data_IF_690946896200
#
_entry.id   IF_690946896200
#
_cell.length_a   1.000
_cell.length_b   1.000
_cell.length_c   1.000
_cell.angle_alpha   90.00
_cell.angle_beta   90.00
_cell.angle_gamma   90.00
#
_symmetry.space_group_name_H-M   'P 1'
#
loop_
_entity.id
_entity.type
_entity.pdbx_description
1 polymer ?
#
# COMPACT_ATOMS: atom_id res chain seq x y z
N UNK A 1 -5.16 -21.12 30.78
CA UNK A 1 -6.47 -19.62 31.94
C UNK A 1 -6.09 -18.77 30.44
N UNK A 2 -7.21 -19.32 29.55
CA UNK A 2 -7.37 -18.54 28.18
C UNK A 2 -9.19 -18.93 27.87
N UNK A 3 -9.65 -19.04 28.56
CA UNK A 3 -11.17 -18.66 28.33
C UNK A 3 -11.83 -17.55 28.25
N UNK A 4 -11.14 -16.69 27.22
CA UNK A 4 -11.38 -14.99 27.13
C UNK A 4 -13.49 -15.23 26.78
N UNK A 5 -14.67 -14.28 27.25
CA UNK A 5 -15.25 -14.30 27.56
C UNK A 5 -16.45 -13.57 26.97
N UNK A 6 -15.47 -13.02 25.43
CA UNK A 6 -16.28 -12.14 24.46
C UNK A 6 -15.40 -12.92 22.80
N UNK A 7 -15.27 -13.40 22.64
CA UNK A 7 -15.14 -14.17 21.21
C UNK A 7 -16.05 -14.15 20.10
N UNK A 8 -16.75 -13.13 20.10
CA UNK A 8 -17.93 -12.53 19.79
C UNK A 8 -16.84 -11.30 18.08
N UNK A 9 -17.88 -11.74 17.27
CA UNK A 9 -17.82 -11.04 15.84
C UNK A 9 -17.27 -9.43 16.00
N UNK A 10 -18.18 -8.99 17.30
CA UNK A 10 -17.61 -7.75 17.60
C UNK A 10 -16.47 -7.00 17.58
N UNK A 11 -15.97 -7.96 19.35
CA UNK A 11 -14.66 -7.84 19.23
C UNK A 11 -13.96 -8.58 18.43
N UNK A 12 -13.63 -9.13 17.63
CA UNK A 12 -12.72 -9.16 16.30
C UNK A 12 -12.49 -8.07 15.51
N UNK A 13 -13.81 -7.34 15.30
CA UNK A 13 -13.53 -6.24 14.12
C UNK A 13 -12.89 -5.02 14.96
N UNK A 14 -13.13 -4.90 16.33
CA UNK A 14 -12.87 -3.94 16.90
C UNK A 14 -11.30 -4.22 17.34
N UNK A 15 -10.85 -5.44 17.82
CA UNK A 15 -9.09 -5.68 17.35
C UNK A 15 -9.04 -5.27 16.29
N UNK A 16 -9.38 -5.23 15.32
CA UNK A 16 -8.79 -5.34 13.30
C UNK A 16 -8.92 -3.85 13.68
N UNK A 17 -9.94 -3.09 13.70
CA UNK A 17 -9.82 -1.48 13.53
C UNK A 17 -8.72 -0.63 14.68
N UNK A 18 -8.23 -1.53 15.42
CA UNK A 18 -7.58 -1.30 16.64
C UNK A 18 -5.98 -0.84 15.63
N UNK A 19 -5.66 -2.70 14.81
CA UNK A 19 -5.09 -2.68 14.26
C UNK A 19 -4.58 -1.86 13.14
N UNK A 20 -5.47 -1.29 12.78
CA UNK A 20 -5.84 -0.83 11.17
C UNK A 20 -5.38 0.95 11.70
N UNK A 21 -6.03 1.60 12.81
CA UNK A 21 -6.13 2.97 12.99
C UNK A 21 -5.44 3.06 14.09
N UNK A 22 -5.18 2.51 15.35
CA UNK A 22 -5.08 2.98 16.79
C UNK A 22 -3.74 2.62 17.55
N UNK A 23 -3.19 1.59 16.36
CA UNK A 23 -1.54 0.87 16.39
C UNK A 23 -0.57 1.82 17.16
N UNK A 24 -0.37 1.97 17.72
CA UNK A 24 1.69 2.61 18.34
C UNK A 24 2.30 2.25 17.80
N UNK A 25 3.39 3.47 17.48
CA UNK A 25 4.95 3.13 16.47
C UNK A 25 5.55 1.90 17.36
N UNK A 26 5.58 1.37 18.69
CA UNK A 26 5.81 0.64 19.49
C UNK A 26 5.62 -1.10 18.49
N UNK A 27 3.90 -0.79 18.44
CA UNK A 27 3.55 -2.22 18.13
C UNK A 27 3.62 -2.64 16.36
N UNK A 28 5.10 -3.70 16.51
CA UNK A 28 5.89 -3.97 14.93
C UNK A 28 5.40 -4.46 14.23
N UNK A 29 4.03 -5.08 14.43
CA UNK A 29 3.23 -5.63 13.53
C UNK A 29 1.80 -5.13 12.55
N UNK A 30 2.08 -3.59 12.68
CA UNK A 30 0.94 -2.85 11.64
C UNK A 30 1.93 -2.38 10.46
N UNK A 31 0.89 -2.80 9.57
CA UNK A 31 0.79 -2.30 8.21
C UNK A 31 0.20 -0.85 8.28
N UNK A 32 0.88 0.61 7.90
CA UNK A 32 0.54 1.57 8.01
C UNK A 32 -0.21 1.89 6.65
N UNK A 33 -1.02 2.42 6.46
CA UNK A 33 -1.88 2.96 5.16
C UNK A 33 -0.97 2.73 4.40
N UNK A 34 0.12 3.80 4.29
CA UNK A 34 1.04 3.64 3.21
C UNK A 34 1.37 2.90 2.35
N UNK A 35 1.53 1.66 3.34
CA UNK A 35 2.36 0.21 3.20
C UNK A 35 0.96 -0.52 2.18
N UNK A 36 -0.10 -0.15 2.45
CA UNK A 36 -1.58 -0.76 1.90
C UNK A 36 -1.19 0.08 0.18
N UNK A 37 -1.17 1.21 0.34
CA UNK A 37 -1.26 1.90 -0.95
C UNK A 37 0.16 1.53 -1.82
N UNK A 38 1.64 1.18 -1.25
CA UNK A 38 2.40 0.56 -2.12
C UNK A 38 2.08 -1.25 -2.29
N UNK A 39 1.26 -1.37 -1.71
CA UNK A 39 0.95 -3.20 -2.49
C UNK A 39 -0.38 -3.08 -3.50
N UNK A 40 -0.92 -1.85 -3.08
CA UNK A 40 -2.34 -1.89 -4.39
C UNK A 40 -2.02 -1.24 -5.70
N UNK A 41 -0.59 -0.38 -5.48
CA UNK A 41 0.07 -0.45 -6.54
C UNK A 41 0.71 -0.85 -7.71
N UNK A 42 1.54 -1.91 -6.53
CA UNK A 42 2.38 -3.14 -6.81
C UNK A 42 1.53 -3.99 -7.72
N UNK A 43 -0.10 -4.35 -6.81
CA UNK A 43 -0.87 -5.60 -7.47
C UNK A 43 -1.49 -5.06 -8.72
N UNK A 44 -1.66 -3.31 -9.39
CA UNK A 44 -2.26 -2.78 -10.08
C UNK A 44 -0.47 -2.84 -11.51
N UNK A 45 0.20 -2.66 -11.05
CA UNK A 45 1.26 -2.65 -11.85
C UNK A 45 1.45 -4.04 -12.71
N UNK A 46 0.99 -4.88 -11.95
CA UNK A 46 1.36 -6.62 -12.56
C UNK A 46 0.80 -6.77 -12.71
N UNK A 47 -1.02 -6.63 -12.46
CA UNK A 47 -1.92 -6.65 -13.50
C UNK A 47 -2.02 -5.75 -14.88
N UNK A 48 -1.50 -4.80 -14.91
CA UNK A 48 -1.27 -3.97 -16.29
C UNK A 48 0.05 -4.84 -17.17
N UNK A 49 1.03 -5.55 -16.79
CA UNK A 49 1.94 -6.24 -17.09
C UNK A 49 2.11 -7.85 -17.24
N UNK A 50 0.75 -8.20 -17.07
CA UNK A 50 1.12 -9.35 -17.02
C UNK A 50 0.57 -9.99 -18.41
N UNK A 51 0.82 -11.27 -18.48
CA UNK A 51 0.42 -11.87 -19.90
C UNK A 51 -1.37 -11.82 -20.19
N UNK A 52 -1.57 -11.89 -18.75
CA UNK A 52 -3.40 -12.36 -18.40
C UNK A 52 -3.70 -11.19 -18.68
N UNK A 53 -3.16 -9.95 -18.81
CA UNK A 53 -4.48 -8.67 -18.82
C UNK A 53 -5.74 -8.61 -19.31
N UNK A 54 -5.76 -9.30 -20.48
CA UNK A 54 -7.04 -9.79 -20.92
C UNK A 54 -7.56 -10.38 -20.78
N UNK A 55 -7.26 -11.29 -19.63
CA UNK A 55 -8.37 -12.23 -18.71
C UNK A 55 -9.57 -10.71 -18.43
N UNK A 56 -11.05 -11.53 -18.54
CA UNK A 56 -11.90 -10.71 -18.09
C UNK A 56 -11.86 -9.63 -16.79
N UNK A 57 -11.69 -11.00 -15.74
CA UNK A 57 -11.63 -10.29 -14.55
C UNK A 57 -10.66 -9.47 -14.05
N UNK A 58 -8.77 -9.47 -15.07
CA UNK A 58 -7.95 -8.67 -14.69
C UNK A 58 -8.32 -6.97 -15.91
N UNK A 59 -8.78 -7.56 -16.46
CA UNK A 59 -9.43 -6.62 -16.99
C UNK A 59 -10.39 -5.45 -16.58
N UNK A 60 -11.18 -5.53 -15.70
CA UNK A 60 -11.94 -5.20 -14.98
C UNK A 60 -11.96 -4.45 -13.86
N UNK A 61 -10.51 -5.14 -13.29
CA UNK A 61 -9.88 -4.95 -11.93
C UNK A 61 -8.98 -3.61 -12.47
N UNK A 62 -8.58 -3.43 -13.71
CA UNK A 62 -7.91 -2.81 -13.82
C UNK A 62 -8.51 -1.42 -14.09
N UNK A 63 -9.30 -1.32 -15.27
CA UNK A 63 -10.20 -0.30 -15.70
C UNK A 63 -10.87 0.66 -14.24
N UNK A 64 -11.30 -0.67 -13.29
CA UNK A 64 -11.70 0.16 -12.00
C UNK A 64 -10.95 0.55 -11.06
N UNK A 65 -9.67 -0.04 -11.14
CA UNK A 65 -8.85 0.56 -10.34
C UNK A 65 -7.68 1.88 -10.68
N UNK A 66 -7.64 1.98 -12.03
CA UNK A 66 -6.99 3.12 -12.58
C UNK A 66 -7.25 4.72 -11.93
N UNK A 67 -8.32 4.93 -11.85
CA UNK A 67 -8.52 6.58 -11.85
C UNK A 67 -7.84 6.65 -10.57
N UNK A 68 -7.94 5.39 -9.08
CA UNK A 68 -7.67 5.46 -7.81
C UNK A 68 -6.70 5.45 -8.00
N UNK A 69 -5.49 4.81 -9.16
CA UNK A 69 -4.04 4.66 -8.53
C UNK A 69 -3.40 5.84 -9.58
N UNK A 70 -3.70 6.54 -10.80
CA UNK A 70 -3.60 7.51 -11.29
C UNK A 70 -3.42 8.56 -10.04
N UNK A 71 -4.71 9.04 -9.58
CA UNK A 71 -4.51 9.82 -8.28
C UNK A 71 -3.16 9.69 -7.42
N UNK A 72 -3.34 8.50 -6.58
CA UNK A 72 -2.44 8.04 -5.65
C UNK A 72 -1.11 8.34 -6.59
N UNK A 73 -0.55 7.65 -7.31
CA UNK A 73 0.57 8.16 -8.02
C UNK A 73 1.31 9.45 -8.33
N UNK A 74 0.17 10.29 -8.70
CA UNK A 74 0.39 11.87 -8.91
C UNK A 74 0.34 12.85 -7.54
N UNK A 75 -0.20 12.21 -6.39
CA UNK A 75 -0.08 12.59 -4.77
C UNK A 75 0.89 12.17 -4.34
N UNK A 76 1.49 11.46 -4.74
CA UNK A 76 2.91 10.94 -3.59
C UNK A 76 4.10 12.12 -4.71
N UNK A 77 5.13 11.63 -3.62
CA UNK A 77 6.76 12.35 -3.99
C UNK A 77 7.12 12.23 -5.42
N UNK A 78 7.04 13.02 -6.26
CA UNK A 78 8.29 12.08 -7.19
C UNK A 78 9.43 13.31 -7.67
N UNK A 79 10.18 13.00 -8.11
CA UNK A 79 11.76 13.22 -8.16
C UNK A 79 11.40 14.56 -8.67
N UNK A 80 10.28 15.04 -9.94
CA UNK A 80 10.70 16.09 -10.19
C UNK A 80 9.75 17.49 -9.22
N UNK A 81 9.65 17.00 -8.06
CA UNK A 81 9.43 17.95 -6.84
C UNK A 81 10.41 18.38 -6.12
N UNK A 82 11.59 17.88 -6.90
CA UNK A 82 12.86 18.39 -6.30
C UNK A 82 14.15 18.56 -7.24
N UNK A 83 14.39 19.98 -7.04
CA UNK A 83 15.88 20.84 -7.83
C UNK A 83 17.37 20.18 -7.58
N UNK A 84 18.12 19.62 -8.03
CA UNK A 84 19.01 19.48 -7.89
C UNK A 84 20.80 20.58 -7.70
N UNK A 85 20.72 20.67 -6.89
CA UNK A 85 21.73 21.92 -6.61
C UNK A 85 22.82 21.13 -6.71
N UNK A 86 23.37 20.38 -6.17
CA UNK A 86 24.48 19.80 -6.74
C UNK A 86 24.62 18.66 -5.95
N UNK A 87 25.22 17.44 -6.99
CA UNK A 87 25.69 15.87 -6.42
C UNK A 87 27.39 16.08 -5.68
N UNK A 88 26.78 15.61 -4.24
CA UNK A 88 28.36 15.63 -3.73
C UNK A 88 28.89 14.16 -2.94
N UNK A 89 27.96 13.14 -3.86
CA UNK A 89 28.68 11.62 -3.53
C UNK A 89 28.50 10.81 -4.57
N UNK A 90 29.02 9.34 -4.65
CA UNK A 90 28.75 8.40 -5.55
C UNK A 90 28.52 7.17 -4.85
N UNK A 91 27.81 6.13 -5.26
CA UNK A 91 27.50 5.38 -4.02
C UNK A 91 27.81 4.00 -4.89
N UNK A 92 27.71 2.86 -4.78
CA UNK A 92 27.78 1.61 -5.05
C UNK A 92 26.56 1.41 -6.06
N UNK A 93 25.55 1.73 -5.58
CA UNK A 93 24.14 1.74 -6.23
C UNK A 93 23.46 3.26 -6.89
N UNK A 94 23.87 4.35 -6.78
CA UNK A 94 23.48 5.67 -6.98
C UNK A 94 24.65 6.35 -6.83
N UNK A 95 23.56 7.59 -7.32
CA UNK A 95 24.70 8.90 -7.21
C UNK A 95 23.68 10.19 -6.16
#
# INVERSE_FOLDING_TARGET
MFDNINDNVESRLNELEHLLFNSSIKDQTVLGVEALLDAFIVLYDECCNSTLRREKTIAEFIEYAKSFISRVKRCRFNRNDFETIKIIGRGAFGE
#
